data_IF_452864433953
#
_entry.id   IF_452864433953
#
_cell.length_a   1.000
_cell.length_b   1.000
_cell.length_c   1.000
_cell.angle_alpha   90.00
_cell.angle_beta   90.00
_cell.angle_gamma   90.00
#
_symmetry.space_group_name_H-M   'P 1'
#
loop_
_entity.id
_entity.type
_entity.pdbx_description
1 polymer ?
#
# COMPACT_ATOMS: atom_id res chain seq x y z
N UNK A 1 7.47 25.88 4.81
CA UNK A 1 7.35 24.36 3.83
C UNK A 1 6.68 24.38 2.75
N UNK A 2 6.90 23.97 1.92
CA UNK A 2 6.32 24.80 0.28
C UNK A 2 5.19 23.70 0.08
N UNK A 3 4.16 25.07 -0.40
CA UNK A 3 2.71 24.30 -0.77
C UNK A 3 2.58 23.35 -1.91
N UNK A 4 3.68 23.34 -2.18
CA UNK A 4 3.44 22.70 -3.91
C UNK A 4 3.85 21.18 -3.37
N UNK A 5 4.34 20.27 -2.63
CA UNK A 5 4.42 19.10 -2.65
C UNK A 5 2.85 18.22 -1.79
N UNK A 6 1.89 19.19 -1.51
CA UNK A 6 0.76 18.83 -0.96
C UNK A 6 -0.52 18.62 -2.08
N UNK A 7 0.31 18.06 -3.12
CA UNK A 7 -0.56 17.30 -4.17
C UNK A 7 -1.58 15.97 -4.63
N UNK A 8 -1.26 15.79 -3.72
CA UNK A 8 -1.52 14.15 -3.61
C UNK A 8 -2.71 13.71 -2.77
N UNK A 9 -3.70 13.24 -3.84
CA UNK A 9 -5.06 13.16 -3.24
C UNK A 9 -5.70 11.75 -2.84
N UNK A 10 -6.52 11.33 -2.28
CA UNK A 10 -7.33 10.05 -2.84
C UNK A 10 -8.07 9.90 -3.69
N UNK A 11 -7.09 9.34 -5.09
CA UNK A 11 -7.92 8.84 -6.44
C UNK A 11 -7.42 7.46 -6.62
N UNK A 12 -8.34 7.03 -7.66
CA UNK A 12 -8.14 5.50 -8.32
C UNK A 12 -6.97 5.39 -9.53
N UNK A 13 -6.06 5.20 -9.83
CA UNK A 13 -5.15 4.92 -10.79
C UNK A 13 -5.66 4.50 -12.30
N UNK A 14 -6.46 3.95 -12.48
CA UNK A 14 -7.21 3.48 -13.18
C UNK A 14 -7.93 4.60 -13.85
N UNK A 15 -8.48 5.71 -13.15
CA UNK A 15 -9.48 7.00 -13.67
C UNK A 15 -7.95 7.77 -14.22
N UNK A 16 -6.89 7.89 -13.61
CA UNK A 16 -5.96 8.68 -13.79
C UNK A 16 -5.51 8.30 -15.96
N UNK A 17 -5.50 6.71 -15.67
CA UNK A 17 -5.43 5.34 -16.77
C UNK A 17 -5.79 6.05 -17.89
N UNK A 18 -7.46 6.15 -17.83
CA UNK A 18 -8.25 6.45 -18.53
C UNK A 18 -8.28 7.74 -18.96
N UNK A 19 -8.42 9.17 -18.29
CA UNK A 19 -7.97 10.27 -18.65
C UNK A 19 -6.77 10.53 -19.48
N UNK A 20 -5.61 9.77 -19.29
CA UNK A 20 -4.61 9.33 -20.33
C UNK A 20 -5.04 9.06 -21.56
N UNK A 21 -6.09 7.82 -21.55
CA UNK A 21 -6.61 7.17 -23.07
C UNK A 21 -7.60 8.43 -23.49
N UNK A 22 -8.18 9.13 -22.90
CA UNK A 22 -9.19 9.73 -23.30
C UNK A 22 -8.43 10.70 -24.17
N UNK A 23 -7.53 11.41 -23.63
CA UNK A 23 -6.87 12.48 -24.34
C UNK A 23 -5.83 12.25 -25.29
N UNK A 24 -5.52 10.93 -25.39
CA UNK A 24 -4.90 10.05 -26.41
C UNK A 24 -5.39 9.69 -28.01
N UNK A 25 -7.08 9.88 -27.25
CA UNK A 25 -7.99 9.37 -28.44
C UNK A 25 -8.49 10.23 -29.34
N UNK A 26 -8.85 11.47 -28.52
CA UNK A 26 -9.58 12.41 -28.69
C UNK A 26 -8.66 13.72 -28.91
N UNK A 27 -7.19 13.92 -28.85
CA UNK A 27 -6.25 14.62 -28.94
C UNK A 27 -6.55 16.08 -27.95
N UNK A 28 -6.18 17.19 -27.80
CA UNK A 28 -6.33 18.59 -26.66
C UNK A 28 -7.46 18.76 -26.63
N UNK A 29 -7.49 19.05 -25.25
CA UNK A 29 -9.21 19.42 -24.94
C UNK A 29 -8.69 20.79 -23.59
N UNK A 30 -9.77 21.48 -23.94
CA UNK A 30 -9.75 22.23 -22.56
C UNK A 30 -10.48 21.78 -21.50
N UNK A 31 -10.38 22.27 -20.47
CA UNK A 31 -10.07 21.90 -18.88
C UNK A 31 -12.29 21.59 -18.80
N UNK A 32 -13.05 22.19 -19.63
CA UNK A 32 -14.46 22.09 -18.99
C UNK A 32 -14.65 20.95 -20.21
N UNK A 33 -14.11 20.87 -21.46
CA UNK A 33 -14.59 19.63 -22.38
C UNK A 33 -13.98 18.68 -21.61
N UNK A 34 -12.95 18.68 -20.83
CA UNK A 34 -12.08 17.25 -20.37
C UNK A 34 -13.12 16.38 -19.59
N UNK A 35 -13.96 17.38 -18.67
CA UNK A 35 -14.94 16.74 -17.74
C UNK A 35 -16.55 16.50 -18.27
N UNK A 36 -16.91 16.86 -19.85
CA UNK A 36 -17.86 16.36 -19.99
C UNK A 36 -17.68 15.31 -20.85
N UNK A 37 -16.27 14.77 -21.56
CA UNK A 37 -15.97 14.12 -21.96
C UNK A 37 -15.67 13.02 -21.72
N UNK A 38 -14.87 12.89 -20.12
CA UNK A 38 -15.14 12.18 -18.68
C UNK A 38 -15.79 11.71 -18.53
N UNK A 39 -17.47 12.12 -18.44
CA UNK A 39 -18.80 11.89 -18.14
C UNK A 39 -18.90 11.15 -19.10
N UNK A 40 -19.07 11.31 -20.59
CA UNK A 40 -19.46 10.64 -21.68
C UNK A 40 -18.54 9.33 -21.80
N UNK A 41 -17.65 9.06 -20.55
CA UNK A 41 -16.52 7.95 -21.19
C UNK A 41 -16.71 7.26 -19.78
N UNK A 42 -17.67 7.40 -18.62
CA UNK A 42 -17.83 7.12 -17.49
C UNK A 42 -16.38 7.19 -16.52
N UNK A 43 -15.49 8.02 -17.03
CA UNK A 43 -14.43 7.96 -15.95
C UNK A 43 -14.43 8.74 -14.89
N UNK A 44 -15.78 10.03 -14.64
CA UNK A 44 -15.83 10.89 -13.66
C UNK A 44 -17.34 10.31 -13.03
N UNK A 45 -17.45 9.21 -13.08
CA UNK A 45 -18.95 8.96 -12.86
C UNK A 45 -18.20 7.98 -11.29
N UNK A 46 -19.48 8.09 -10.23
CA UNK A 46 -19.58 7.44 -8.89
C UNK A 46 -19.83 5.59 -9.64
N UNK A 47 -20.21 4.60 -9.07
CA UNK A 47 -20.76 3.24 -8.44
C UNK A 47 -21.87 3.74 -8.96
N UNK A 48 -22.77 4.39 -8.37
CA UNK A 48 -24.50 4.70 -8.83
C UNK A 48 -24.43 5.98 -9.89
N UNK A 49 -23.70 5.56 -10.91
CA UNK A 49 -23.76 6.28 -12.19
C UNK A 49 -23.84 7.85 -12.42
N UNK A 50 -23.83 8.40 -10.85
CA UNK A 50 -24.10 9.46 -10.75
C UNK A 50 -22.43 10.62 -11.14
N UNK A 51 -22.09 11.73 -11.86
CA UNK A 51 -21.10 12.41 -11.64
C UNK A 51 -20.00 12.70 -10.33
N UNK A 52 -18.95 12.48 -10.59
CA UNK A 52 -17.81 13.30 -9.36
C UNK A 52 -18.33 15.00 -8.90
N UNK A 53 -17.79 15.03 -8.01
CA UNK A 53 -18.02 16.30 -7.77
C UNK A 53 -16.48 17.31 -8.20
N UNK A 54 -16.42 18.25 -8.33
CA UNK A 54 -15.65 19.01 -9.39
C UNK A 54 -14.36 18.91 -8.46
N UNK A 55 -14.05 19.06 -6.95
CA UNK A 55 -13.10 18.78 -6.44
C UNK A 55 -12.23 17.56 -6.83
N UNK A 56 -12.56 16.40 -6.56
CA UNK A 56 -12.26 15.15 -7.10
C UNK A 56 -11.85 15.59 -8.39
N UNK A 57 -12.61 15.69 -9.42
CA UNK A 57 -12.38 15.75 -11.14
C UNK A 57 -10.87 16.78 -11.10
N UNK A 58 -10.91 17.46 -10.36
CA UNK A 58 -9.66 18.45 -10.64
C UNK A 58 -8.41 17.95 -9.88
N UNK A 59 -8.69 16.92 -9.29
CA UNK A 59 -7.39 16.11 -8.74
C UNK A 59 -6.60 14.87 -9.42
N UNK A 60 -8.15 14.56 -10.05
CA UNK A 60 -7.18 13.56 -11.47
C UNK A 60 -6.57 14.38 -12.22
N UNK A 61 -7.16 15.45 -12.95
CA UNK A 61 -6.36 16.23 -13.75
C UNK A 61 -5.31 16.41 -13.06
N UNK A 62 -5.12 17.17 -12.25
CA UNK A 62 -3.79 17.59 -11.77
C UNK A 62 -2.83 16.34 -11.24
N UNK A 63 -3.33 15.29 -10.85
CA UNK A 63 -2.59 14.15 -10.40
C UNK A 63 -1.88 13.62 -11.85
N UNK A 64 -2.15 13.86 -12.63
CA UNK A 64 -2.15 13.11 -13.86
C UNK A 64 -0.85 14.09 -14.60
N UNK A 65 -1.38 15.10 -14.75
CA UNK A 65 -0.44 16.87 -14.95
C UNK A 65 0.99 16.16 -14.21
N UNK A 66 1.13 16.21 -13.08
CA UNK A 66 2.10 15.78 -11.60
C UNK A 66 3.09 14.79 -12.04
N UNK A 67 2.28 13.56 -12.38
CA UNK A 67 2.91 12.56 -13.06
C UNK A 67 3.74 12.84 -14.29
N UNK A 68 3.45 13.87 -15.17
CA UNK A 68 4.15 14.19 -15.95
C UNK A 68 2.94 13.37 -17.62
N UNK A 69 2.32 12.65 -17.28
CA UNK A 69 1.38 11.79 -18.65
C UNK A 69 0.81 12.50 -19.28
N UNK A 70 -0.19 14.22 -18.97
CA UNK A 70 -0.51 15.28 -19.24
C UNK A 70 0.96 16.28 -19.80
N UNK A 71 0.13 16.63 -20.78
CA UNK A 71 0.70 18.56 -21.37
C UNK A 71 -0.33 19.19 -21.02
N UNK A 72 0.09 20.42 -20.86
CA UNK A 72 -0.84 21.73 -21.22
C UNK A 72 -0.13 22.86 -22.12
N UNK A 73 -1.14 23.05 -23.16
CA UNK A 73 -0.42 23.74 -24.77
C UNK A 73 -1.88 25.02 -24.58
N UNK A 74 -1.27 26.05 -25.38
CA UNK A 74 -2.18 26.77 -25.98
C UNK A 74 -3.78 26.06 -26.52
N UNK A 75 -3.75 25.10 -26.83
CA UNK A 75 -4.84 24.60 -26.95
C UNK A 75 -5.93 23.19 -26.01
N UNK A 76 -5.31 23.53 -24.91
CA UNK A 76 -5.75 22.60 -23.87
C UNK A 76 -4.59 21.52 -23.23
N UNK A 77 -5.03 20.77 -22.61
CA UNK A 77 -4.41 19.48 -21.99
C UNK A 77 -4.62 18.40 -23.14
N UNK A 78 -3.45 17.89 -23.39
CA UNK A 78 -3.06 16.71 -23.98
C UNK A 78 -2.54 15.12 -23.58
N UNK A 79 -2.45 14.27 -23.92
CA UNK A 79 -1.41 13.24 -23.14
C UNK A 79 0.07 13.60 -23.58
N UNK A 80 1.10 13.33 -23.31
CA UNK A 80 2.22 13.11 -23.26
C UNK A 80 2.93 12.16 -24.65
N UNK A 81 2.98 12.33 -25.63
CA UNK A 81 3.52 11.02 -26.40
C UNK A 81 4.69 11.14 -26.02
N UNK A 82 5.47 10.01 -25.18
CA UNK A 82 6.66 9.73 -25.10
C UNK A 82 6.78 8.00 -25.82
N UNK A 83 7.20 7.51 -26.76
CA UNK A 83 8.20 6.70 -27.18
C UNK A 83 8.90 6.09 -26.10
N UNK A 84 9.34 4.33 -25.30
CA UNK A 84 10.14 4.09 -24.86
C UNK A 84 9.89 4.61 -23.23
N UNK A 85 8.25 5.51 -22.87
CA UNK A 85 8.37 5.25 -21.34
C UNK A 85 7.00 4.38 -21.26
N UNK A 86 6.79 4.05 -19.73
CA UNK A 86 5.98 3.63 -19.57
C UNK A 86 4.72 3.58 -19.99
N UNK A 87 4.03 4.39 -20.44
CA UNK A 87 2.77 5.07 -20.90
C UNK A 87 2.21 4.02 -22.56
N UNK A 88 3.68 3.57 -22.96
CA UNK A 88 2.95 2.36 -23.65
C UNK A 88 2.15 1.56 -23.55
N UNK A 89 2.25 1.07 -21.97
CA UNK A 89 1.50 -0.09 -21.49
C UNK A 89 -0.18 0.57 -21.48
N UNK A 90 -0.13 1.99 -21.60
CA UNK A 90 -1.99 2.35 -21.17
C UNK A 90 -2.33 2.15 -22.78
N UNK A 91 -1.51 2.11 -23.63
CA UNK A 91 -1.91 1.77 -25.24
C UNK A 91 -3.32 0.47 -24.85
N UNK A 92 -3.45 -0.34 -24.10
CA UNK A 92 -4.68 -1.68 -24.60
C UNK A 92 -6.20 -0.65 -23.92
N UNK A 93 -7.00 0.01 -24.56
CA UNK A 93 -7.76 1.18 -25.15
C UNK A 93 -8.85 0.74 -24.27
N UNK A 94 -8.74 0.73 -22.92
CA UNK A 94 -10.31 0.34 -22.21
C UNK A 94 -10.58 1.08 -21.05
N UNK A 95 -11.42 1.87 -21.00
CA UNK A 95 -12.45 2.68 -19.97
C UNK A 95 -12.47 1.74 -18.66
N UNK A 96 -12.47 2.26 -17.75
CA UNK A 96 -13.17 1.26 -16.66
C UNK A 96 -12.77 0.29 -16.32
N UNK A 97 -11.55 -0.42 -16.62
CA UNK A 97 -11.10 -1.78 -16.41
C UNK A 97 -9.92 -1.19 -15.05
N UNK A 98 -9.90 -2.04 -14.23
CA UNK A 98 -8.58 -2.28 -13.15
C UNK A 98 -7.40 -2.30 -13.96
N UNK A 99 -6.35 -1.81 -13.39
CA UNK A 99 -5.47 -1.74 -13.88
C UNK A 99 -4.77 -3.24 -13.77
N UNK A 100 -4.32 -3.84 -15.23
CA UNK A 100 -3.21 -5.22 -15.52
C UNK A 100 -2.08 -4.91 -14.79
N UNK A 101 -1.17 -5.86 -15.10
CA UNK A 101 0.04 -6.00 -14.66
C UNK A 101 1.28 -4.98 -15.35
N UNK A 102 1.15 -4.95 -16.63
CA UNK A 102 1.88 -4.32 -17.20
C UNK A 102 1.32 -2.49 -16.94
N UNK A 103 0.61 -1.88 -16.79
CA UNK A 103 -0.03 -0.99 -16.21
C UNK A 103 0.20 -0.61 -14.73
N UNK A 104 0.18 -1.31 -13.59
CA UNK A 104 0.47 -1.31 -12.39
C UNK A 104 2.29 -0.65 -12.45
N UNK A 105 2.98 -2.01 -13.63
CA UNK A 105 4.57 -1.41 -13.19
C UNK A 105 4.72 -0.55 -13.71
N UNK A 106 3.90 -0.01 -15.22
CA UNK A 106 4.45 1.73 -15.44
C UNK A 106 3.74 2.72 -14.72
N UNK A 107 2.86 2.84 -13.80
CA UNK A 107 2.48 3.44 -12.50
C UNK A 107 3.72 3.38 -11.45
N UNK A 108 4.22 2.36 -11.11
CA UNK A 108 5.70 2.13 -10.18
C UNK A 108 6.25 3.09 -10.43
N UNK A 109 6.61 2.76 -12.20
CA UNK A 109 8.01 3.62 -12.79
C UNK A 109 7.68 5.10 -12.50
N UNK A 110 6.41 5.80 -12.76
CA UNK A 110 5.81 7.42 -13.15
C UNK A 110 5.95 7.50 -11.62
N UNK A 111 5.44 7.11 -10.58
CA UNK A 111 5.66 7.21 -9.37
C UNK A 111 7.00 7.01 -8.71
N UNK A 112 8.00 6.09 -8.52
CA UNK A 112 9.26 6.30 -8.20
C UNK A 112 9.99 7.38 -9.12
N UNK A 113 10.08 7.73 -10.24
CA UNK A 113 10.77 8.88 -10.70
C UNK A 113 10.24 9.91 -10.83
N UNK A 114 9.19 10.27 -9.92
CA UNK A 114 8.41 11.52 -9.91
C UNK A 114 9.22 12.27 -8.24
N UNK A 115 9.92 13.09 -8.47
CA UNK A 115 10.69 13.85 -7.52
C UNK A 115 10.06 14.67 -6.59
N UNK A 116 8.65 14.60 -6.78
CA UNK A 116 7.88 15.39 -5.49
C UNK A 116 7.37 13.76 -4.98
N UNK A 117 6.93 13.02 -5.43
CA UNK A 117 6.73 11.36 -4.31
C UNK A 117 8.28 10.67 -3.97
N UNK A 118 9.10 11.28 -4.40
CA UNK A 118 10.79 10.98 -3.79
C UNK A 118 10.48 11.46 -2.48
N UNK A 119 10.65 13.39 -2.56
CA UNK A 119 10.91 14.16 -1.59
C UNK A 119 9.46 13.99 -0.52
N UNK A 120 8.32 13.75 -1.01
CA UNK A 120 7.66 13.59 -0.26
C UNK A 120 7.09 12.51 1.16
N UNK A 121 7.73 11.00 0.25
CA UNK A 121 7.51 9.90 1.20
C UNK A 121 8.62 8.82 0.23
N UNK A 122 8.99 8.82 -0.74
CA UNK A 122 9.63 7.66 -1.09
C UNK A 122 11.40 7.35 -0.17
N UNK A 123 11.30 8.18 -0.27
CA UNK A 123 13.04 8.81 0.42
C UNK A 123 13.33 7.83 1.76
N UNK A 124 11.94 7.90 2.95
CA UNK A 124 11.84 7.10 3.72
C UNK A 124 12.08 5.73 4.00
N UNK A 125 12.15 5.02 2.45
CA UNK A 125 12.21 3.66 2.32
C UNK A 125 13.56 3.22 1.54
N UNK A 126 14.54 4.23 1.80
CA UNK A 126 15.90 4.32 0.74
C UNK A 126 16.99 5.13 1.62
N UNK A 127 17.47 4.42 1.17
CA UNK A 127 19.44 4.80 2.11
C UNK A 127 19.76 6.18 0.98
N UNK A 128 19.56 5.98 0.12
CA UNK A 128 20.14 7.15 -1.24
C UNK A 128 18.96 7.84 -1.67
N UNK A 129 19.31 8.95 -1.82
CA UNK A 129 18.16 9.70 -2.80
C UNK A 129 17.91 9.92 -4.07
N UNK A 130 19.04 9.63 -4.78
CA UNK A 130 18.36 8.88 -5.90
C UNK A 130 18.61 7.45 -6.10
N UNK A 131 17.49 6.72 -6.88
CA UNK A 131 16.84 4.98 -6.89
C UNK A 131 16.27 5.28 -8.19
N UNK A 132 16.38 3.76 -8.55
CA UNK A 132 15.06 3.41 -9.59
C UNK A 132 14.19 2.26 -8.69
N UNK A 133 12.82 1.82 -9.67
CA UNK A 133 11.99 0.93 -9.48
C UNK A 133 12.61 0.00 -8.94
N UNK A 134 13.59 -0.63 -9.64
CA UNK A 134 14.21 -1.88 -8.89
C UNK A 134 14.85 -1.94 -8.00
N UNK A 135 15.52 -0.49 -7.42
CA UNK A 135 16.80 -0.04 -6.36
C UNK A 135 15.69 -0.37 -5.36
N UNK A 136 14.32 0.06 -5.18
CA UNK A 136 13.20 0.64 -4.49
C UNK A 136 12.76 -0.85 -4.05
N UNK A 137 12.85 -1.73 -5.21
CA UNK A 137 11.90 -3.09 -4.59
C UNK A 137 13.48 -4.28 -3.93
N UNK A 138 14.42 -4.10 -4.08
CA UNK A 138 15.57 -4.91 -4.15
C UNK A 138 16.06 -4.48 -2.59
N UNK A 139 16.43 -2.85 -2.37
CA UNK A 139 17.18 -2.89 -1.09
C UNK A 139 16.52 -1.63 -0.57
N UNK A 140 14.86 -1.68 -1.01
CA UNK A 140 13.77 -0.93 0.22
C UNK A 140 13.54 -1.48 1.54
N UNK A 141 13.09 -0.68 2.44
CA UNK A 141 13.27 -0.95 3.81
C UNK A 141 12.17 -0.65 4.70
N UNK A 142 11.55 -1.54 5.42
CA UNK A 142 10.38 -1.09 6.24
C UNK A 142 10.23 0.38 7.03
N UNK A 143 9.14 1.38 6.89
CA UNK A 143 8.95 2.60 7.68
C UNK A 143 7.98 2.53 8.79
N UNK A 144 8.18 2.44 10.25
CA UNK A 144 7.22 2.20 10.97
C UNK A 144 6.36 3.59 11.36
N UNK A 145 5.43 3.67 11.25
CA UNK A 145 4.59 4.63 11.68
C UNK A 145 4.11 4.78 13.00
N UNK A 146 4.17 5.73 13.68
CA UNK A 146 3.63 5.75 15.12
C UNK A 146 2.93 7.32 15.19
N UNK A 147 1.57 7.32 15.93
CA UNK A 147 1.20 8.14 16.05
C UNK A 147 1.24 8.46 17.58
N UNK A 148 1.74 10.47 17.68
CA UNK A 148 2.30 10.63 19.06
C UNK A 148 1.29 11.85 19.20
N UNK A 149 1.19 12.48 20.24
CA UNK A 149 -0.18 13.28 20.82
C UNK A 149 0.61 14.13 22.12
N UNK A 150 0.77 15.63 21.56
CA UNK A 150 1.73 16.37 22.50
C UNK A 150 0.80 17.85 22.87
N UNK A 151 0.73 17.45 23.67
CA UNK A 151 0.02 18.87 24.47
C UNK A 151 0.82 20.06 24.21
N UNK A 152 0.52 21.15 23.20
CA UNK A 152 0.79 22.55 23.43
C UNK A 152 0.36 23.63 23.56
N UNK A 153 0.52 24.73 24.39
CA UNK A 153 -0.53 25.51 24.84
C UNK A 153 -2.06 25.26 25.11
N UNK A 154 -2.44 24.26 25.66
CA UNK A 154 -3.90 24.04 26.23
C UNK A 154 -4.31 23.45 24.87
N UNK A 155 -3.87 22.91 23.71
CA UNK A 155 -4.14 21.73 22.81
C UNK A 155 -3.55 20.74 22.20
N UNK A 156 -4.32 19.85 22.39
CA UNK A 156 -3.75 18.65 21.88
C UNK A 156 -3.35 18.36 20.64
N UNK A 157 -2.33 18.24 19.75
CA UNK A 157 -1.73 18.39 18.79
C UNK A 157 -1.13 16.80 18.63
N UNK A 158 -2.70 16.20 17.64
CA UNK A 158 -1.93 14.75 17.30
C UNK A 158 -1.08 15.05 15.93
N UNK A 159 0.30 14.14 16.01
CA UNK A 159 1.39 14.08 15.12
C UNK A 159 1.24 12.91 14.46
N UNK A 160 1.96 12.50 13.45
CA UNK A 160 1.98 11.00 13.08
C UNK A 160 3.55 11.30 12.89
N UNK A 161 4.32 10.21 12.88
CA UNK A 161 6.00 9.97 12.86
C UNK A 161 5.89 8.95 11.99
N UNK A 162 6.28 8.94 10.94
CA UNK A 162 7.14 7.68 10.23
C UNK A 162 8.63 7.49 10.22
N UNK A 163 9.09 6.86 10.90
CA UNK A 163 10.73 5.84 10.88
C UNK A 163 11.48 4.66 10.35
N UNK A 164 12.01 5.75 8.87
CA UNK A 164 12.55 4.66 8.35
C UNK A 164 14.04 3.94 8.86
N UNK A 165 14.77 3.54 8.31
CA UNK A 165 15.60 2.76 8.34
C UNK A 165 17.19 4.16 8.51
N UNK A 166 18.05 3.39 9.53
CA UNK A 166 19.13 4.94 9.19
C UNK A 166 19.01 5.92 9.60
N UNK A 167 17.74 6.39 10.74
CA UNK A 167 17.28 7.18 10.56
C UNK A 167 16.58 8.54 10.61
N UNK A 168 16.15 8.30 9.24
CA UNK A 168 15.37 8.92 8.30
C UNK A 168 13.99 9.22 9.22
N UNK A 169 13.69 10.72 9.55
CA UNK A 169 12.42 10.75 10.20
C UNK A 169 11.76 11.74 9.56
N UNK A 170 9.71 11.54 9.95
CA UNK A 170 9.06 12.23 8.78
C UNK A 170 7.98 12.24 10.23
N UNK A 171 7.91 13.55 10.14
CA UNK A 171 7.17 14.30 11.60
C UNK A 171 5.81 15.35 10.36
N UNK A 172 4.60 14.49 10.87
CA UNK A 172 3.82 15.38 10.22
C UNK A 172 2.89 15.50 11.12
N UNK A 173 3.24 17.38 11.07
CA UNK A 173 2.30 18.43 11.91
C UNK A 173 1.13 18.68 11.50
N UNK A 174 0.71 18.91 10.55
CA UNK A 174 -0.45 19.45 9.94
C UNK A 174 -1.26 18.12 9.18
N UNK A 175 -2.83 18.20 9.47
CA UNK A 175 -3.93 17.76 8.63
C UNK A 175 -3.57 17.19 7.50
N UNK A 176 -3.19 18.64 6.49
CA UNK A 176 -3.04 18.40 4.78
C UNK A 176 -1.82 17.72 4.55
N UNK A 177 -0.71 17.77 5.34
CA UNK A 177 0.49 16.72 5.33
C UNK A 177 0.07 15.18 5.57
N UNK A 178 -0.86 14.87 6.38
CA UNK A 178 -0.85 13.81 6.96
C UNK A 178 -2.10 13.28 5.40
N UNK A 179 -3.27 14.01 5.18
CA UNK A 179 -3.50 13.44 4.12
C UNK A 179 -2.87 13.15 3.17
N UNK A 180 -2.04 14.20 2.33
CA UNK A 180 -1.41 14.06 1.48
C UNK A 180 -0.17 12.93 1.51
N UNK A 181 0.38 12.58 2.41
CA UNK A 181 1.45 11.51 2.84
C UNK A 181 0.64 10.41 2.50
N UNK A 182 -0.60 10.14 3.91
CA UNK A 182 -1.03 8.93 3.66
C UNK A 182 -1.97 8.66 2.46
N UNK A 183 -2.53 9.82 2.08
CA UNK A 183 -2.76 9.14 0.61
C UNK A 183 -2.01 8.89 -0.39
N UNK A 184 -0.62 9.30 -0.43
CA UNK A 184 0.10 9.19 -1.14
C UNK A 184 0.77 7.65 -1.06
N UNK A 185 1.05 7.70 0.02
CA UNK A 185 1.54 5.90 0.37
C UNK A 185 0.87 5.30 0.10
N UNK A 186 -0.67 5.35 0.49
CA UNK A 186 -1.86 4.18 0.82
C UNK A 186 -2.14 4.00 -0.61
N UNK A 187 -2.71 5.22 -0.97
CA UNK A 187 -3.64 5.30 -2.28
C UNK A 187 -2.75 4.55 -3.59
N UNK A 188 -1.47 5.37 -3.70
CA UNK A 188 -0.91 5.12 -4.95
C UNK A 188 -0.06 3.91 -4.93
N UNK A 189 1.05 3.74 -3.93
CA UNK A 189 2.00 2.61 -3.78
C UNK A 189 1.19 1.59 -3.69
N UNK A 190 -0.05 1.06 -2.87
CA UNK A 190 -0.40 -0.13 -2.71
C UNK A 190 -1.53 -0.45 -4.43
N UNK A 191 -2.08 0.32 -4.88
CA UNK A 191 -2.72 0.35 -5.78
C UNK A 191 -1.97 -0.16 -7.01
N UNK A 192 -0.70 0.04 -7.11
CA UNK A 192 0.51 -0.54 -7.89
C UNK A 192 1.03 -1.15 -7.65
N UNK A 193 1.43 -1.63 -6.60
CA UNK A 193 1.93 -2.52 -5.38
C UNK A 193 3.81 -2.39 -5.20
N UNK A 194 3.46 -1.33 -5.19
CA UNK A 194 4.91 -1.30 -4.66
C UNK A 194 5.17 -1.42 -2.94
N UNK A 195 4.42 -1.65 -2.45
CA UNK A 195 4.44 -1.39 -1.08
C UNK A 195 3.06 -2.44 -0.29
N UNK A 196 2.91 -2.74 0.95
CA UNK A 196 2.24 -3.29 1.39
C UNK A 196 2.10 -2.66 3.05
N UNK A 197 0.97 -3.12 3.57
CA UNK A 197 0.93 -2.14 5.25
C UNK A 197 0.38 -3.40 6.37
N UNK A 198 0.96 -3.22 7.32
CA UNK A 198 0.22 -3.95 8.37
C UNK A 198 0.10 -2.71 9.57
N UNK A 199 -1.29 -2.83 10.01
CA UNK A 199 -2.01 -1.87 10.92
C UNK A 199 -2.42 -2.78 12.15
N UNK A 200 -2.13 -2.55 13.21
CA UNK A 200 -2.74 -3.42 14.47
C UNK A 200 -3.42 -1.98 15.11
N UNK A 201 -2.31 -1.11 15.38
CA UNK A 201 -3.24 -0.23 16.36
C UNK A 201 -2.34 1.31 16.15
N UNK A 202 -2.66 2.24 16.41
CA UNK A 202 -2.17 3.63 16.11
C UNK A 202 -0.53 3.75 16.93
N UNK A 203 -0.02 3.26 17.70
CA UNK A 203 1.30 2.82 17.82
C UNK A 203 1.84 1.39 17.00
N UNK A 204 0.95 0.58 16.44
CA UNK A 204 1.67 -0.62 15.59
C UNK A 204 1.38 -0.52 14.26
N UNK A 205 1.90 -0.08 13.54
CA UNK A 205 1.87 0.54 12.01
C UNK A 205 3.44 0.26 11.67
N UNK A 206 3.28 -0.45 10.06
CA UNK A 206 4.20 -0.74 9.40
C UNK A 206 3.85 -0.40 7.85
N UNK A 207 4.58 0.23 6.85
CA UNK A 207 4.49 0.45 5.41
C UNK A 207 6.40 -0.55 5.01
N UNK A 208 5.94 -1.36 4.06
CA UNK A 208 6.81 -1.88 3.53
C UNK A 208 7.10 -2.39 2.28
N UNK A 209 8.36 -1.94 1.29
CA UNK A 209 8.63 -2.06 -0.06
C UNK A 209 8.12 -3.37 -0.41
N UNK A 210 7.23 -4.08 -1.51
CA UNK A 210 7.17 -5.39 -1.73
C UNK A 210 8.75 -5.82 -2.83
N UNK A 211 8.83 -7.54 -2.55
CA UNK A 211 10.09 -7.84 -3.52
C UNK A 211 8.83 -8.27 -4.71
N UNK A 212 9.83 -7.80 -6.03
CA UNK A 212 9.01 -8.40 -7.09
C UNK A 212 9.38 -10.07 -7.58
N UNK A 213 10.85 -10.26 -6.87
CA UNK A 213 11.37 -11.47 -7.55
C UNK A 213 12.04 -11.97 -6.01
N UNK A 214 12.27 -13.21 -6.40
CA UNK A 214 13.12 -14.09 -4.90
C UNK A 214 11.85 -14.22 -3.55
N UNK A 215 10.93 -14.45 -3.58
CA UNK A 215 9.93 -14.76 -2.25
C UNK A 215 10.49 -15.67 -1.74
N UNK A 216 10.53 -15.66 -0.58
CA UNK A 216 11.26 -17.04 0.27
C UNK A 216 10.26 -17.69 0.21
N UNK A 217 10.94 -19.27 0.12
CA UNK A 217 10.10 -20.76 0.47
C UNK A 217 9.91 -20.98 1.52
N UNK A 218 8.89 -22.08 1.43
CA UNK A 218 8.32 -22.30 2.67
C UNK A 218 9.00 -22.44 3.63
N UNK A 219 10.41 -22.60 3.63
CA UNK A 219 11.71 -23.69 4.91
C UNK A 219 12.06 -22.34 4.70
N UNK A 220 12.60 -21.24 4.26
CA UNK A 220 13.26 -20.09 4.51
C UNK A 220 12.17 -19.59 5.54
N UNK A 221 10.91 -19.50 5.20
CA UNK A 221 10.26 -18.90 5.96
C UNK A 221 9.98 -19.24 7.50
N UNK A 222 9.48 -20.88 7.20
CA UNK A 222 9.19 -21.18 8.57
C UNK A 222 10.71 -21.48 9.57
N UNK A 223 11.71 -21.46 8.99
CA UNK A 223 13.52 -21.14 9.55
C UNK A 223 13.63 -19.75 10.21
N UNK A 224 13.02 -18.48 9.37
CA UNK A 224 12.70 -17.60 10.36
C UNK A 224 11.81 -17.53 11.06
N UNK A 225 10.19 -18.24 10.90
CA UNK A 225 9.20 -17.98 12.04
C UNK A 225 9.79 -18.54 12.66
N UNK A 226 10.49 -19.81 13.53
CA UNK A 226 10.95 -20.99 14.20
C UNK A 226 11.95 -19.71 14.75
N UNK A 227 12.82 -19.30 14.44
CA UNK A 227 14.11 -18.27 15.10
C UNK A 227 13.31 -16.93 16.24
N UNK A 228 12.30 -16.64 15.66
CA UNK A 228 11.89 -15.31 15.55
C UNK A 228 10.58 -15.82 17.01
N UNK A 229 10.36 -17.24 16.99
CA UNK A 229 9.19 -17.23 18.03
C UNK A 229 9.78 -18.31 18.90
N UNK A 230 10.74 -18.60 19.58
CA UNK A 230 11.25 -19.37 20.69
C UNK A 230 10.31 -20.05 21.44
N UNK A 231 9.62 -20.84 21.96
CA UNK A 231 8.70 -21.28 22.45
C UNK A 231 9.14 -21.12 24.06
N UNK A 232 8.10 -20.76 24.86
CA UNK A 232 8.15 -20.69 26.52
C UNK A 232 7.24 -21.44 26.60
N UNK A 233 6.23 -22.66 26.29
CA UNK A 233 5.46 -23.56 26.54
C UNK A 233 5.01 -24.68 25.63
N UNK A 234 4.53 -25.94 26.16
CA UNK A 234 4.84 -26.58 25.40
C UNK A 234 3.99 -26.67 24.34
N UNK A 235 2.67 -25.36 24.32
CA UNK A 235 1.96 -25.32 23.05
C UNK A 235 1.84 -23.63 23.50
N UNK A 236 2.00 -22.99 22.25
CA UNK A 236 2.50 -21.64 22.56
C UNK A 236 1.38 -20.78 22.01
N UNK A 237 0.65 -19.94 22.36
CA UNK A 237 -0.50 -19.42 21.19
C UNK A 237 -0.17 -18.18 20.79
N UNK A 238 0.04 -17.49 19.35
CA UNK A 238 0.91 -16.66 18.72
C UNK A 238 0.03 -15.92 17.90
N UNK A 239 0.00 -14.58 18.18
CA UNK A 239 -1.74 -13.95 17.51
C UNK A 239 -1.12 -13.44 16.62
N UNK A 240 -2.08 -13.71 15.04
CA UNK A 240 -1.38 -14.16 13.53
C UNK A 240 -1.70 -12.44 13.37
N UNK A 241 -2.02 -11.27 13.96
CA UNK A 241 -1.70 -9.88 13.57
C UNK A 241 0.01 -9.87 14.02
N UNK A 242 0.11 -10.25 14.78
CA UNK A 242 1.47 -9.91 15.66
C UNK A 242 2.55 -10.58 14.74
N UNK A 243 2.27 -11.89 14.12
CA UNK A 243 3.04 -12.69 13.26
C UNK A 243 3.11 -11.87 12.13
N UNK A 244 1.93 -11.96 11.43
CA UNK A 244 2.40 -11.02 10.63
C UNK A 244 2.79 -9.90 10.56
N UNK A 245 2.68 -8.77 11.69
CA UNK A 245 3.29 -7.53 11.87
C UNK A 245 4.80 -7.77 11.89
N UNK A 246 5.22 -8.99 12.24
CA UNK A 246 6.69 -9.56 12.23
C UNK A 246 7.54 -9.91 10.72
N UNK A 247 6.90 -11.04 10.16
CA UNK A 247 7.29 -11.45 9.18
C UNK A 247 6.55 -10.86 7.91
N UNK A 248 5.52 -10.00 7.82
CA UNK A 248 5.45 -9.59 6.07
C UNK A 248 6.45 -8.75 5.66
N UNK A 249 6.69 -7.52 6.56
CA UNK A 249 8.09 -6.78 6.30
C UNK A 249 8.89 -7.45 6.29
N UNK A 250 9.64 -8.37 7.12
CA UNK A 250 10.60 -9.55 7.18
C UNK A 250 10.74 -9.83 5.59
N UNK A 251 10.06 -10.44 5.11
CA UNK A 251 10.13 -11.21 3.66
C UNK A 251 9.51 -10.37 2.91
N UNK A 252 9.56 -9.29 3.06
CA UNK A 252 8.46 -8.31 2.20
C UNK A 252 7.68 -8.63 0.91
N UNK A 253 6.95 -9.35 1.55
CA UNK A 253 6.17 -9.76 0.97
C UNK A 253 4.76 -10.03 1.53
N UNK A 254 3.18 -9.66 0.56
CA UNK A 254 2.04 -9.65 0.91
C UNK A 254 1.67 -10.36 2.36
N UNK A 255 0.57 -9.75 2.76
CA UNK A 255 0.32 -10.45 4.39
C UNK A 255 -0.54 -11.90 3.99
N UNK A 256 -1.57 -11.43 2.73
CA UNK A 256 -1.79 -13.01 2.24
C UNK A 256 -0.91 -14.14 1.75
N UNK A 257 0.35 -13.44 1.07
CA UNK A 257 1.43 -14.49 0.72
C UNK A 257 1.94 -15.13 2.14
N UNK A 258 1.85 -14.54 3.31
CA UNK A 258 2.57 -15.24 4.96
C UNK A 258 1.43 -16.10 5.22
N UNK A 259 0.05 -15.75 4.95
CA UNK A 259 -0.95 -16.16 5.40
C UNK A 259 -0.94 -18.00 4.84
N UNK A 260 -0.99 -17.28 3.54
CA UNK A 260 -0.97 -18.63 2.72
C UNK A 260 0.16 -19.74 2.32
N UNK A 261 1.29 -19.37 2.33
CA UNK A 261 2.53 -19.74 1.81
C UNK A 261 3.57 -20.31 3.41
N UNK A 262 3.14 -19.35 4.46
CA UNK A 262 3.50 -20.07 5.84
C UNK A 262 2.36 -20.60 6.43
N UNK A 263 1.98 -20.21 7.06
CA UNK A 263 0.67 -20.05 7.98
C UNK A 263 -0.14 -21.25 7.64
N UNK A 264 -0.75 -22.20 6.39
CA UNK A 264 -2.06 -22.50 5.76
C UNK A 264 -0.35 -23.84 5.48
N UNK A 265 0.37 -23.75 5.04
CA UNK A 265 1.33 -24.76 4.82
C UNK A 265 1.93 -25.37 6.08
N UNK A 266 2.31 -24.56 6.96
CA UNK A 266 2.59 -25.10 8.74
C UNK A 266 1.41 -26.28 8.63
N UNK A 267 0.63 -25.73 8.86
CA UNK A 267 -0.99 -26.48 9.24
C UNK A 267 -1.07 -27.66 8.41
N UNK A 268 -1.27 -28.00 7.18
CA UNK A 268 -0.95 -29.14 6.17
C UNK A 268 0.50 -29.79 6.89
N UNK A 269 1.64 -29.39 6.61
CA UNK A 269 2.92 -30.36 6.90
C UNK A 269 2.78 -31.12 8.27
N UNK A 270 2.67 -29.72 9.33
CA UNK A 270 2.49 -30.73 10.75
C UNK A 270 1.62 -30.69 11.59
N UNK A 271 0.30 -31.66 11.26
CA UNK A 271 -0.96 -31.16 11.34
C UNK A 271 -1.46 -31.42 12.58
N UNK A 272 -0.50 -32.24 13.29
CA UNK A 272 -0.10 -32.46 14.94
C UNK A 272 0.17 -31.69 15.75
N UNK A 273 1.26 -30.75 15.17
CA UNK A 273 2.01 -29.72 16.06
C UNK A 273 1.37 -28.35 16.19
N UNK A 274 0.32 -28.04 14.80
CA UNK A 274 0.16 -26.60 14.47
C UNK A 274 -1.32 -26.45 14.29
N UNK A 275 -1.81 -25.72 15.10
CA UNK A 275 -3.54 -25.60 14.90
C UNK A 275 -3.86 -24.43 14.68
N UNK A 276 -5.29 -23.64 14.35
CA UNK A 276 -5.89 -22.41 14.22
C UNK A 276 -6.95 -22.73 15.82
N UNK A 277 -6.77 -21.41 16.43
CA UNK A 277 -8.12 -20.95 17.38
C UNK A 277 -8.48 -19.75 17.16
N UNK A 278 -9.81 -19.92 16.89
CA UNK A 278 -11.02 -17.96 17.03
C UNK A 278 -10.45 -17.83 18.60
N UNK A 279 -9.89 -16.84 19.05
CA UNK A 279 -10.55 -15.98 20.21
C UNK A 279 -11.74 -15.90 20.79
N UNK A 280 -12.25 -16.71 21.99
CA UNK A 280 -13.49 -16.35 22.74
C UNK A 280 -13.49 -14.77 23.17
N UNK A 281 -12.14 -14.32 23.53
CA UNK A 281 -12.03 -12.79 24.19
C UNK A 281 -10.73 -11.86 23.21
N UNK A 282 -10.59 -11.86 21.95
CA UNK A 282 -10.18 -11.57 21.13
C UNK A 282 -10.06 -11.02 19.61
N UNK A 283 -11.85 -11.29 18.99
CA UNK A 283 -12.32 -10.68 18.42
C UNK A 283 -11.75 -9.08 18.78
N UNK A 284 -11.88 -8.05 18.17
CA UNK A 284 -11.85 -6.79 18.43
C UNK A 284 -13.66 -7.01 18.86
N UNK A 285 -13.98 -5.53 19.81
CA UNK A 285 -15.31 -5.66 20.54
C UNK A 285 -15.91 -4.85 19.01
N UNK A 286 -17.28 -5.09 18.69
CA UNK A 286 -17.88 -4.09 17.36
C UNK A 286 -17.51 -2.76 17.45
N UNK A 287 -17.27 -2.38 18.08
CA UNK A 287 -16.82 -1.10 18.10
C UNK A 287 -15.64 -0.93 17.07
N UNK A 288 -14.61 -1.64 16.71
CA UNK A 288 -13.48 -1.89 16.21
C UNK A 288 -13.45 -2.17 15.26
N UNK A 289 -14.02 -2.94 15.24
CA UNK A 289 -14.88 -3.61 13.35
C UNK A 289 -15.08 -3.14 12.12
N UNK A 290 -16.02 -2.20 13.33
CA UNK A 290 -16.87 -0.79 12.46
C UNK A 290 -16.19 -0.10 11.93
N UNK A 291 -14.80 0.57 12.59
CA UNK A 291 -14.00 1.51 12.18
C UNK A 291 -13.35 1.32 11.22
N UNK A 292 -12.55 -0.23 10.82
CA UNK A 292 -11.21 -0.07 9.75
C UNK A 292 -11.71 -1.32 9.56
N UNK A 293 -11.54 -1.69 8.16
CA UNK A 293 -11.64 -3.29 7.72
C UNK A 293 -10.07 -3.19 7.26
N UNK A 294 -9.37 -2.25 7.25
CA UNK A 294 -7.96 -2.79 7.27
C UNK A 294 -7.21 -3.86 8.40
N UNK A 295 -8.29 -3.51 9.53
CA UNK A 295 -7.30 -4.25 10.94
C UNK A 295 -7.79 -5.80 10.19
N UNK A 296 -9.12 -6.17 9.85
CA UNK A 296 -9.38 -7.41 9.85
C UNK A 296 -8.58 -8.29 8.81
N UNK A 297 -8.12 -7.40 8.01
CA UNK A 297 -6.58 -8.07 6.50
C UNK A 297 -5.77 -8.49 7.49
N UNK A 298 -5.26 -8.46 8.66
CA UNK A 298 -4.30 -8.78 9.44
C UNK A 298 -4.72 -10.50 9.88
N UNK A 299 -5.92 -10.69 10.08
CA UNK A 299 -6.11 -12.40 10.53
C UNK A 299 -6.71 -13.04 9.31
N UNK A 300 -6.60 -14.12 9.72
CA UNK A 300 -7.03 -15.18 8.75
C UNK A 300 -8.17 -15.71 8.91
N UNK A 301 -8.87 -15.90 7.28
CA UNK A 301 -9.99 -16.53 7.37
C UNK A 301 -9.82 -17.96 6.74
N UNK A 302 -10.94 -18.63 7.47
CA UNK A 302 -10.95 -19.86 7.60
C UNK A 302 -12.32 -20.63 7.27
N UNK A 303 -12.52 -20.61 6.42
CA UNK A 303 -14.03 -20.69 5.79
C UNK A 303 -15.02 -19.88 6.26
N UNK A 304 -15.82 -19.50 7.04
CA UNK A 304 -16.77 -18.84 7.60
C UNK A 304 -16.44 -17.69 8.69
N UNK A 305 -14.96 -18.51 9.49
CA UNK A 305 -14.57 -18.17 10.90
C UNK A 305 -13.28 -17.23 10.70
N UNK A 306 -13.33 -16.39 11.33
CA UNK A 306 -11.70 -15.19 11.77
C UNK A 306 -10.59 -16.40 12.71
N UNK A 307 -10.06 -16.73 12.02
CA UNK A 307 -8.74 -17.31 13.38
C UNK A 307 -7.76 -16.13 13.60
N UNK A 308 -7.57 -15.95 15.23
CA UNK A 308 -7.05 -14.98 16.08
C UNK A 308 -5.69 -15.49 16.22
N UNK A 309 -5.20 -16.32 16.29
CA UNK A 309 -4.20 -17.47 17.02
C UNK A 309 -3.85 -18.08 16.13
N UNK A 310 -2.39 -18.56 16.03
CA UNK A 310 -1.50 -19.19 15.42
C UNK A 310 -1.30 -20.81 16.83
N UNK A 311 -1.80 -22.08 16.66
CA UNK A 311 -1.31 -22.26 17.97
C UNK A 311 -0.08 -23.64 17.73
N UNK A 312 0.65 -23.49 18.34
CA UNK A 312 2.24 -24.22 17.54
C UNK A 312 3.09 -25.05 18.89
N UNK A 313 2.63 -25.98 19.05
CA UNK A 313 3.78 -27.18 19.43
C UNK A 313 5.33 -27.02 19.36
N UNK A 314 6.08 -27.33 20.91
CA UNK A 314 7.39 -26.91 20.75
C UNK A 314 8.14 -27.81 20.11
N UNK A 315 7.64 -29.78 20.47
CA UNK A 315 8.13 -30.38 19.15
C UNK A 315 8.36 -29.70 17.95
N UNK A 316 7.70 -28.85 17.09
CA UNK A 316 8.36 -27.85 16.06
C UNK A 316 9.34 -27.94 15.93
N UNK A 317 9.94 -27.51 16.56
CA UNK A 317 11.38 -27.10 16.88
C UNK A 317 12.54 -28.40 16.63
N UNK A 318 11.99 -29.36 17.14
CA UNK A 318 12.89 -30.32 17.31
C UNK A 318 12.46 -31.12 16.41
N UNK A 319 11.57 -31.16 15.58
CA UNK A 319 11.51 -32.07 14.13
C UNK A 319 12.08 -31.12 12.78
N UNK A 320 12.08 -30.15 13.05
CA UNK A 320 12.40 -29.33 11.76
C UNK A 320 13.69 -28.48 12.08
N UNK A 321 14.45 -29.81 11.75
CA UNK A 321 16.24 -29.19 11.65
C UNK A 321 16.60 -28.05 10.77
N UNK A 322 16.55 -26.82 11.56
CA UNK A 322 16.84 -25.60 10.81
C UNK A 322 18.38 -25.96 10.65
#
# INVERSE_FOLDING_TARGET
MNQKLYWMRRLELSKIRDLYILLHRKGPLKYTEIFVEGENSSIFLKEDGSPLAKTPRYHYLNNAFRFGMLMKGSDGYRAKPRPGTPMVAFRNERFGKALNKNERAAFRQVIVNNEDCRRAFLRMFMNDDDFTVNDFLRDGVPVYAVTTIFECDDKKIRTKLYKGYAGREMILHSEKEKQAIEWGLKMMLFQCCLCDEVYIDPKKQVIYPLRSEGLPSFQEMLGKFLTLNTPVKDWNFIPVNELIFQLAPEFRSTKDFVKTNLFIEMRKKYTDYVKFSEASKGMPKEKQIIIDTRFMDNYMKVGTSWKTHLIVNKKLWDIVKI
#
